data_IF_792108722688
#
_entry.id   IF_792108722688
#
_cell.length_a   1.000
_cell.length_b   1.000
_cell.length_c   1.000
_cell.angle_alpha   90.00
_cell.angle_beta   90.00
_cell.angle_gamma   90.00
#
_symmetry.space_group_name_H-M   'P 1'
#
loop_
_entity.id
_entity.type
_entity.pdbx_description
1 polymer ?
#
# COMPACT_ATOMS: atom_id res chain seq x y z
N UNK A 1 -31.98 -14.95 18.06
CA UNK A 1 -30.48 -15.26 17.91
C UNK A 1 -29.70 -14.42 17.09
N UNK A 2 -29.16 -13.42 18.43
CA UNK A 2 -28.82 -12.16 17.72
C UNK A 2 -27.57 -12.15 17.01
N UNK A 3 -26.76 -12.59 16.23
CA UNK A 3 -25.19 -12.07 15.61
C UNK A 3 -24.84 -11.05 16.06
N UNK A 4 -23.57 -10.85 17.03
CA UNK A 4 -23.28 -9.92 17.78
C UNK A 4 -21.89 -9.72 16.75
N UNK A 5 -21.78 -8.79 16.37
CA UNK A 5 -21.04 -8.12 15.33
C UNK A 5 -19.21 -8.12 15.36
N UNK A 6 -18.60 -8.17 14.48
CA UNK A 6 -16.98 -8.16 13.95
C UNK A 6 -16.68 -6.78 14.42
N UNK A 7 -15.93 -6.65 15.80
CA UNK A 7 -15.11 -6.06 15.46
C UNK A 7 -13.94 -6.04 15.22
N UNK A 8 -13.10 -4.60 14.61
CA UNK A 8 -11.60 -4.70 14.28
C UNK A 8 -10.90 -5.11 15.23
N UNK A 9 -10.08 -6.24 15.25
CA UNK A 9 -8.85 -6.85 15.69
C UNK A 9 -8.05 -5.66 16.03
N UNK A 10 -7.86 -4.55 16.43
CA UNK A 10 -7.06 -3.62 17.02
C UNK A 10 -6.22 -3.37 18.45
N UNK A 11 -5.21 -4.62 18.11
CA UNK A 11 -4.41 -4.73 19.22
C UNK A 11 -3.44 -3.79 20.01
N UNK A 12 -3.80 -3.33 20.97
CA UNK A 12 -3.30 -1.91 21.67
C UNK A 12 -1.75 -2.66 22.31
N UNK A 13 -0.88 -2.38 21.81
CA UNK A 13 0.72 -2.43 22.43
C UNK A 13 0.98 -1.16 22.77
N UNK A 14 0.79 -0.91 24.05
CA UNK A 14 1.85 0.35 24.74
C UNK A 14 3.38 0.15 24.64
N UNK A 15 4.13 0.78 23.66
CA UNK A 15 5.11 0.80 23.92
C UNK A 15 5.50 2.29 24.46
N UNK A 16 6.51 2.43 25.06
CA UNK A 16 6.90 3.46 25.60
C UNK A 16 8.19 4.50 25.10
N UNK A 17 6.99 5.04 24.14
CA UNK A 17 7.97 6.31 22.98
C UNK A 17 8.54 6.74 23.67
N UNK A 18 10.29 6.78 23.59
CA UNK A 18 11.31 7.46 24.10
C UNK A 18 11.07 9.20 24.10
N UNK A 19 11.09 10.34 24.79
CA UNK A 19 10.59 11.25 24.86
C UNK A 19 10.88 12.30 23.43
N UNK A 20 12.22 12.55 23.25
CA UNK A 20 12.58 12.51 21.87
C UNK A 20 11.45 12.31 20.29
N UNK A 21 10.52 11.21 20.98
CA UNK A 21 9.63 11.14 19.55
C UNK A 21 8.41 11.56 19.80
N UNK A 22 8.49 11.68 21.15
CA UNK A 22 6.69 12.70 21.83
C UNK A 22 7.03 14.09 21.39
N UNK A 23 8.52 14.80 21.28
CA UNK A 23 8.45 16.09 20.72
C UNK A 23 8.30 16.25 19.37
N UNK A 24 8.72 15.17 18.39
CA UNK A 24 8.55 15.40 17.12
C UNK A 24 7.04 15.23 16.78
N UNK A 25 6.13 14.27 17.53
CA UNK A 25 4.69 14.06 17.28
C UNK A 25 4.08 15.01 17.89
N UNK A 26 4.59 16.07 18.56
CA UNK A 26 3.86 17.80 18.81
C UNK A 26 4.46 17.97 17.82
N UNK A 27 5.55 18.37 17.75
CA UNK A 27 5.92 19.10 16.86
C UNK A 27 4.90 18.80 15.29
N UNK A 28 4.78 17.66 14.77
CA UNK A 28 3.95 17.48 13.80
C UNK A 28 2.60 17.62 13.82
N UNK A 29 1.92 17.50 15.06
CA UNK A 29 0.43 17.94 15.37
C UNK A 29 0.45 19.09 15.38
N UNK A 30 1.27 19.89 15.71
CA UNK A 30 0.82 21.70 15.47
C UNK A 30 1.22 22.20 13.78
N UNK A 31 2.54 21.63 13.45
CA UNK A 31 2.48 21.90 11.63
C UNK A 31 1.46 21.54 10.68
N UNK A 32 0.17 20.21 11.34
CA UNK A 32 -0.58 19.57 10.38
C UNK A 32 -1.99 19.89 11.09
N UNK A 33 -1.82 20.67 12.20
CA UNK A 33 -3.11 21.48 13.14
C UNK A 33 -3.88 20.01 13.47
N UNK A 34 -3.60 18.97 14.13
CA UNK A 34 -4.30 17.74 14.50
C UNK A 34 -4.37 17.68 16.05
N UNK A 35 -5.62 17.52 16.41
CA UNK A 35 -6.44 18.08 17.51
C UNK A 35 -5.75 16.52 18.49
N UNK A 36 -5.49 15.54 18.26
CA UNK A 36 -5.22 14.39 19.20
C UNK A 36 -3.89 13.59 19.03
N UNK A 37 -3.40 13.59 19.81
CA UNK A 37 -2.01 13.38 19.79
C UNK A 37 -1.65 11.85 19.13
N UNK A 38 -3.20 11.15 19.81
CA UNK A 38 -3.29 9.40 18.88
C UNK A 38 -3.18 9.81 17.58
N UNK A 39 -4.41 10.60 16.94
CA UNK A 39 -4.32 10.85 15.15
C UNK A 39 -3.31 10.74 14.83
N UNK A 40 -2.10 12.19 15.35
CA UNK A 40 -1.37 12.25 14.66
C UNK A 40 -0.09 10.72 14.61
N UNK A 41 0.06 10.13 15.79
CA UNK A 41 0.86 9.09 15.85
C UNK A 41 0.00 7.78 14.21
N UNK A 42 -1.54 7.99 14.59
CA UNK A 42 -1.63 6.99 13.73
C UNK A 42 -1.23 7.40 12.47
N UNK A 43 -1.60 8.76 12.03
CA UNK A 43 -0.55 9.81 10.70
C UNK A 43 0.39 9.56 10.16
N UNK A 44 1.33 9.59 11.42
CA UNK A 44 2.40 9.25 11.19
C UNK A 44 2.68 8.29 10.64
N UNK A 45 2.29 6.91 11.60
CA UNK A 45 2.73 5.47 11.50
C UNK A 45 2.55 4.98 9.63
N UNK A 46 1.21 5.70 9.44
CA UNK A 46 0.38 5.47 8.22
C UNK A 46 1.16 5.95 7.16
N UNK A 47 1.89 6.98 7.23
CA UNK A 47 2.88 7.48 6.28
C UNK A 47 4.61 7.05 6.03
N UNK A 48 4.74 7.01 7.79
CA UNK A 48 6.13 5.84 7.51
C UNK A 48 5.50 4.25 6.69
N UNK A 49 4.56 3.70 7.15
CA UNK A 49 4.51 2.63 6.42
C UNK A 49 4.50 2.72 4.74
N UNK A 50 3.47 3.59 4.72
CA UNK A 50 3.28 3.96 3.21
C UNK A 50 4.62 4.47 2.40
N UNK A 51 5.92 5.01 2.90
CA UNK A 51 6.97 4.97 2.64
C UNK A 51 8.14 3.64 2.47
N UNK A 52 7.65 2.80 3.26
CA UNK A 52 7.97 1.35 3.27
C UNK A 52 7.33 0.77 1.77
N UNK A 53 6.40 0.64 1.84
CA UNK A 53 5.12 -0.27 1.05
C UNK A 53 5.93 -0.27 -0.55
N UNK A 54 5.69 -1.37 -0.76
CA UNK A 54 6.34 -1.67 -2.41
C UNK A 54 5.26 -1.61 -3.33
N UNK A 55 6.04 -1.55 -4.54
CA UNK A 55 4.60 -1.52 -6.18
C UNK A 55 3.55 -2.48 -5.76
N UNK A 56 4.16 -3.76 -5.65
CA UNK A 56 3.05 -4.95 -4.80
C UNK A 56 2.04 -4.60 -4.16
N UNK A 57 2.35 -3.83 -3.27
CA UNK A 57 1.28 -3.76 -1.95
C UNK A 57 0.21 -2.27 -2.46
N UNK A 58 0.79 -1.36 -3.17
CA UNK A 58 0.01 -0.49 -3.68
C UNK A 58 -0.94 -1.19 -4.71
N UNK A 59 -0.38 -2.21 -5.36
CA UNK A 59 -1.16 -2.75 -6.58
C UNK A 59 -2.31 -3.66 -5.97
N UNK A 60 -1.97 -4.33 -4.84
CA UNK A 60 -3.08 -4.66 -3.50
C UNK A 60 -3.99 -3.56 -3.35
N UNK A 61 -4.09 -2.52 -2.78
CA UNK A 61 -4.50 -1.55 -2.68
C UNK A 61 -5.65 -1.12 -3.64
N UNK A 62 -5.04 -0.67 -4.79
CA UNK A 62 -5.59 -0.47 -6.23
C UNK A 62 -7.09 -1.45 -6.49
N UNK A 63 -6.26 -3.34 -6.42
CA UNK A 63 -7.24 -4.10 -6.72
C UNK A 63 -8.30 -4.25 -5.51
N UNK A 64 -7.77 -3.84 -4.35
CA UNK A 64 -8.88 -4.34 -3.41
C UNK A 64 -9.93 -2.96 -3.40
N UNK A 65 -9.38 -1.77 -3.83
CA UNK A 65 -10.31 -0.79 -4.12
C UNK A 65 -11.30 -0.91 -5.94
N UNK A 66 -10.50 -1.36 -6.48
CA UNK A 66 -11.52 -1.78 -7.58
C UNK A 66 -12.42 -2.89 -7.45
N UNK A 67 -12.42 -3.90 -6.77
CA UNK A 67 -13.17 -4.80 -6.41
C UNK A 67 -14.55 -4.02 -5.69
N UNK A 68 -14.19 -2.84 -5.24
CA UNK A 68 -15.27 -2.01 -4.68
C UNK A 68 -16.11 -1.25 -5.28
N UNK A 69 -15.47 -0.62 -5.52
CA UNK A 69 -15.83 0.67 -6.86
C UNK A 69 -14.48 0.83 -8.14
N UNK A 70 -15.40 0.18 -9.04
CA UNK A 70 -14.89 0.03 -10.72
C UNK A 70 -14.37 1.45 -11.12
N UNK A 71 -14.76 2.57 -10.52
CA UNK A 71 -14.58 3.75 -10.91
C UNK A 71 -12.73 3.97 -10.80
N UNK A 72 -11.84 4.26 -11.99
CA UNK A 72 -10.89 4.02 -11.77
C UNK A 72 -10.05 5.07 -11.47
N UNK A 73 -11.55 6.35 -11.42
CA UNK A 73 -11.01 7.90 -10.85
C UNK A 73 -11.38 8.39 -9.22
N UNK A 74 -12.27 7.52 -8.40
CA UNK A 74 -12.18 7.17 -7.37
C UNK A 74 -10.43 6.63 -6.88
N UNK A 75 -10.53 5.41 -7.49
CA UNK A 75 -9.28 4.45 -7.18
C UNK A 75 -7.79 5.93 -6.89
N UNK A 76 -8.08 6.42 -8.09
CA UNK A 76 -6.65 7.42 -8.09
C UNK A 76 -6.42 8.46 -7.16
N UNK A 77 -8.10 9.10 -7.14
CA UNK A 77 -7.84 9.93 -5.68
C UNK A 77 -7.63 9.28 -4.47
N UNK A 78 -8.45 8.38 -3.74
CA UNK A 78 -8.13 7.78 -2.85
C UNK A 78 -6.86 6.62 -2.57
N UNK A 79 -6.61 6.23 -3.30
CA UNK A 79 -5.53 5.62 -3.25
C UNK A 79 -3.92 5.77 -3.89
N UNK A 80 -4.06 6.18 -5.14
CA UNK A 80 -2.77 6.68 -5.62
C UNK A 80 -2.13 8.37 -5.41
N UNK A 81 -3.14 9.16 -5.60
CA UNK A 81 -2.93 10.81 -4.92
C UNK A 81 -2.75 11.39 -3.36
N UNK A 82 -3.00 10.24 -2.28
CA UNK A 82 -2.37 9.87 -1.33
C UNK A 82 -1.68 9.56 -0.86
N UNK A 83 -0.91 8.47 -1.81
CA UNK A 83 0.57 7.74 -1.22
C UNK A 83 1.64 8.74 -1.56
N UNK A 84 2.48 8.47 -0.83
CA UNK A 84 3.79 8.95 -0.38
C UNK A 84 5.36 8.86 -1.50
N UNK A 85 4.73 7.50 -1.78
CA UNK A 85 5.64 7.11 -2.58
C UNK A 85 5.59 7.54 -4.16
N UNK A 86 4.09 8.13 -4.43
CA UNK A 86 3.45 8.14 -5.88
C UNK A 86 3.75 9.52 -6.39
N UNK A 87 5.11 9.71 -7.08
CA UNK A 87 5.19 10.90 -7.54
C UNK A 87 4.50 11.12 -8.87
N UNK A 88 4.18 10.66 -9.87
CA UNK A 88 3.77 10.59 -10.98
C UNK A 88 2.05 9.62 -11.23
N UNK A 89 1.15 10.59 -12.00
CA UNK A 89 -0.34 9.66 -12.31
C UNK A 89 -0.50 10.40 -13.46
N UNK A 90 -0.83 9.84 -14.13
CA UNK A 90 -1.62 9.72 -15.56
C UNK A 90 -2.69 9.05 -15.67
N UNK A 91 -3.93 9.74 -15.69
CA UNK A 91 -5.38 9.24 -15.81
C UNK A 91 -5.71 9.46 -17.10
N UNK A 92 -5.89 8.29 -17.80
CA UNK A 92 -6.24 8.01 -19.40
C UNK A 92 -7.82 7.60 -19.27
N UNK A 93 -8.57 7.61 -20.18
CA UNK A 93 -9.92 7.44 -20.51
C UNK A 93 -10.33 6.11 -20.13
N UNK A 94 -8.98 5.14 -20.55
CA UNK A 94 -9.24 3.48 -20.11
C UNK A 94 -8.60 2.83 -19.04
N UNK A 95 -7.39 3.68 -18.57
CA UNK A 95 -6.68 2.99 -18.18
C UNK A 95 -5.89 4.52 -17.00
N UNK A 96 -5.65 3.82 -15.78
CA UNK A 96 -4.59 4.96 -14.87
C UNK A 96 -3.18 3.91 -14.92
N UNK A 97 -2.33 5.11 -14.74
CA UNK A 97 -0.66 4.34 -14.67
C UNK A 97 -0.43 5.35 -13.25
N UNK A 98 0.52 4.85 -12.87
CA UNK A 98 1.23 5.59 -11.90
C UNK A 98 2.95 5.70 -11.82
N UNK A 99 3.69 6.55 -11.21
CA UNK A 99 5.17 6.50 -11.70
C UNK A 99 5.42 6.34 -9.57
N UNK A 100 6.42 5.47 -8.96
CA UNK A 100 6.80 5.80 -7.59
C UNK A 100 8.37 6.41 -7.74
N UNK A 101 8.42 7.05 -6.57
CA UNK A 101 9.98 7.79 -6.83
C UNK A 101 10.79 6.42 -6.59
N UNK A 102 10.61 4.76 -6.85
CA UNK A 102 12.01 4.82 -7.03
C UNK A 102 12.04 4.00 -8.10
N UNK A 103 11.05 4.45 -8.83
CA UNK A 103 11.42 4.24 -10.53
C UNK A 103 10.42 3.31 -10.40
N UNK A 104 9.46 1.94 -10.06
CA UNK A 104 8.85 1.44 -10.18
C UNK A 104 7.32 2.02 -11.31
N UNK A 105 6.64 1.45 -11.71
CA UNK A 105 5.28 1.67 -12.16
C UNK A 105 4.29 0.76 -11.79
N UNK A 106 3.38 1.55 -11.93
CA UNK A 106 2.48 0.53 -12.03
C UNK A 106 0.98 1.04 -12.89
N UNK A 107 0.18 -0.05 -13.61
CA UNK A 107 -1.25 0.58 -14.42
C UNK A 107 -2.14 -0.32 -13.71
N UNK A 108 -3.55 0.15 -14.36
CA UNK A 108 -4.65 -0.41 -14.49
C UNK A 108 -5.48 0.08 -15.21
N UNK A 109 -6.28 -1.23 -16.11
CA UNK A 109 -7.26 -0.59 -17.15
C UNK A 109 -8.70 -1.10 -16.51
N UNK A 110 -9.66 0.00 -17.21
CA UNK A 110 -11.40 -0.38 -16.77
C UNK A 110 -11.53 -1.95 -16.98
N UNK A 111 -11.04 -2.83 -17.45
CA UNK A 111 -10.95 -4.51 -17.60
C UNK A 111 -11.02 -4.83 -16.64
N UNK A 112 -9.97 -4.37 -15.63
CA UNK A 112 -9.33 -4.73 -14.50
C UNK A 112 -8.08 -5.61 -14.31
N UNK A 113 -7.27 -5.23 -15.73
CA UNK A 113 -5.99 -5.69 -16.35
C UNK A 113 -5.30 -4.55 -15.53
N UNK A 114 -4.38 -5.33 -14.87
CA UNK A 114 -2.82 -4.41 -14.16
C UNK A 114 -2.17 -5.20 -14.74
N UNK A 115 -1.02 -4.37 -14.43
CA UNK A 115 0.09 -3.82 -15.22
C UNK A 115 1.27 -3.39 -14.34
N UNK A 116 2.81 -4.14 -14.26
CA UNK A 116 3.82 -3.48 -13.54
C UNK A 116 4.75 -3.00 -14.55
N UNK A 117 6.07 -1.75 -13.80
CA UNK A 117 6.94 -1.80 -14.93
C UNK A 117 7.85 -0.59 -14.62
N UNK A 118 8.24 -0.03 -14.84
CA UNK A 118 9.29 1.04 -14.54
C UNK A 118 8.69 2.22 -15.80
N UNK A 119 9.31 3.60 -14.77
CA UNK A 119 8.90 4.37 -15.12
C UNK A 119 10.35 5.22 -15.01
N UNK A 120 11.01 6.44 -16.30
CA UNK A 120 12.26 6.34 -15.95
C UNK A 120 12.25 7.90 -16.10
N UNK A 121 13.46 8.70 -15.68
CA UNK A 121 13.72 10.37 -15.68
C UNK A 121 12.60 10.77 -16.36
N UNK A 122 12.65 10.36 -17.97
CA UNK A 122 12.02 11.34 -18.78
C UNK A 122 10.42 10.93 -18.98
N UNK A 123 10.09 10.15 -17.93
CA UNK A 123 8.44 10.11 -17.71
C UNK A 123 7.71 8.82 -18.51
N UNK A 124 8.83 8.53 -19.19
CA UNK A 124 8.45 7.13 -19.99
C UNK A 124 7.67 6.13 -19.11
N UNK A 125 6.48 5.30 -19.39
CA UNK A 125 5.88 4.34 -18.88
C UNK A 125 6.60 3.20 -19.33
N UNK A 126 7.05 2.70 -18.94
CA UNK A 126 7.35 1.11 -19.51
C UNK A 126 6.57 -0.41 -18.93
N UNK A 127 5.44 -0.09 -18.95
CA UNK A 127 5.13 -1.43 -18.61
C UNK A 127 4.80 -2.37 -19.54
N UNK A 128 4.82 -3.99 -18.94
CA UNK A 128 5.17 -4.91 -19.84
C UNK A 128 4.82 -6.31 -19.18
N UNK A 129 5.10 -5.77 -17.58
CA UNK A 129 4.53 -7.49 -16.67
C UNK A 129 3.25 -7.33 -16.17
N UNK A 130 2.17 -8.30 -16.57
CA UNK A 130 0.95 -8.91 -15.90
C UNK A 130 1.07 -8.82 -14.90
N UNK A 131 -0.12 -8.15 -13.61
CA UNK A 131 -0.11 -8.36 -12.27
C UNK A 131 -1.33 -8.50 -11.78
N UNK A 132 -1.82 -9.69 -10.77
CA UNK A 132 -0.55 -10.29 -9.82
C UNK A 132 0.83 -10.94 -10.58
N UNK A 133 1.88 -10.72 -10.31
CA UNK A 133 3.01 -11.58 -11.05
C UNK A 133 2.51 -13.05 -10.42
N UNK A 134 2.49 -14.18 -11.52
CA UNK A 134 2.68 -15.40 -11.49
C UNK A 134 3.51 -15.89 -10.45
N UNK A 135 3.17 -16.67 -9.68
CA UNK A 135 4.02 -16.90 -8.38
C UNK A 135 5.02 -17.56 -9.01
N UNK A 136 6.72 -17.33 -8.96
CA UNK A 136 7.43 -18.05 -9.56
C UNK A 136 7.39 -19.26 -8.75
N UNK A 137 7.48 -20.60 -8.45
CA UNK A 137 7.01 -21.86 -8.01
C UNK A 137 8.31 -21.77 -6.85
N UNK A 138 9.45 -20.89 -7.22
CA UNK A 138 10.51 -20.69 -6.33
C UNK A 138 10.12 -19.95 -4.62
N UNK A 139 9.48 -19.57 -4.37
CA UNK A 139 8.57 -18.86 -3.17
C UNK A 139 7.69 -19.79 -2.35
N UNK A 140 7.35 -21.26 -3.18
CA UNK A 140 6.59 -21.96 -1.76
C UNK A 140 7.69 -21.87 -0.96
N UNK A 141 6.96 -21.94 0.42
CA UNK A 141 8.06 -22.62 1.68
C UNK A 141 8.05 -23.97 1.51
N UNK A 142 9.63 -23.79 1.50
CA UNK A 142 9.58 -26.03 1.69
C UNK A 142 9.09 -26.61 2.16
N UNK A 143 8.68 -27.48 1.87
CA UNK A 143 7.43 -28.62 2.31
C UNK A 143 8.83 -29.04 3.53
N UNK A 144 8.44 -28.62 5.00
CA UNK A 144 8.69 -29.22 5.81
C UNK A 144 8.81 -30.59 5.90
N UNK A 145 10.08 -31.17 5.57
CA UNK A 145 10.12 -32.31 5.51
C UNK A 145 9.87 -33.01 7.14
N UNK A 146 8.82 -33.63 7.38
CA UNK A 146 8.50 -34.27 8.85
C UNK A 146 9.60 -35.48 9.06
N UNK A 147 10.60 -34.73 9.59
CA UNK A 147 11.63 -35.64 10.26
C UNK A 147 11.31 -36.96 10.86
N UNK A 148 10.44 -37.76 10.30
CA UNK A 148 10.13 -39.24 11.23
C UNK A 148 11.23 -39.81 11.86
N UNK A 149 11.98 -39.56 12.91
CA UNK A 149 13.03 -40.16 13.79
C UNK A 149 12.77 -41.78 14.09
N UNK A 150 13.16 -42.56 13.42
CA UNK A 150 12.89 -43.42 13.77
C UNK A 150 13.92 -44.26 15.05
N UNK A 151 12.57 -44.85 15.61
CA UNK A 151 12.91 -45.66 17.03
C UNK A 151 14.24 -46.25 17.56
#
# INVERSE_FOLDING_TARGET
MAEDQEKPTTERRIHVLPVELLDRIRAYQADNNIPSEVEAVRRLLSEALQARDSIDDIMKQVAAQFKIDRDLRNIAKEVLTGHTRVNRLEIEDNCVRFGMRTGDAGSISKDGTMQVGTVDDEGYFRLGENWPRARSWTDSPAPELDDEIPF
#
